data_IF_290388734808
#
_entry.id   IF_290388734808
#
_cell.length_a   1.000
_cell.length_b   1.000
_cell.length_c   1.000
_cell.angle_alpha   90.00
_cell.angle_beta   90.00
_cell.angle_gamma   90.00
#
_symmetry.space_group_name_H-M   'P 1'
#
loop_
_entity.id
_entity.type
_entity.pdbx_description
1 polymer ?
#
# COMPACT_ATOMS: atom_id res chain seq x y z
N UNK A 1 16.24 -6.92 21.67
CA UNK A 1 16.88 -8.16 20.35
C UNK A 1 17.13 -6.30 19.86
N UNK A 2 18.70 -5.87 18.93
CA UNK A 2 18.35 -5.12 18.05
C UNK A 2 18.20 -5.32 17.16
N UNK A 3 17.23 -4.42 16.27
CA UNK A 3 16.58 -4.74 14.69
C UNK A 3 17.74 -4.09 14.26
N UNK A 4 18.23 -4.92 13.25
CA UNK A 4 19.59 -4.49 12.41
C UNK A 4 18.65 -3.83 11.42
N UNK A 5 19.16 -2.86 10.84
CA UNK A 5 19.04 -1.93 9.74
C UNK A 5 18.47 -3.39 8.36
N UNK A 6 17.33 -2.93 8.12
CA UNK A 6 16.74 -4.16 6.99
C UNK A 6 15.72 -3.68 5.82
N UNK A 7 16.14 -4.40 4.67
CA UNK A 7 15.34 -4.28 3.36
C UNK A 7 14.49 -5.50 2.78
N UNK A 8 13.22 -5.44 2.83
CA UNK A 8 12.73 -6.52 1.70
C UNK A 8 11.90 -5.90 0.50
N UNK A 9 12.62 -6.40 -0.25
CA UNK A 9 11.30 -6.81 -1.71
C UNK A 9 10.51 -7.76 -1.99
N UNK A 10 9.21 -7.28 -2.30
CA UNK A 10 7.99 -8.37 -2.15
C UNK A 10 7.60 -7.62 -3.54
N UNK A 11 7.00 -8.74 -4.33
CA UNK A 11 6.71 -8.19 -5.90
C UNK A 11 5.93 -9.17 -6.47
N UNK A 12 4.97 -9.19 -7.66
CA UNK A 12 4.22 -9.95 -8.52
C UNK A 12 4.25 -9.09 -9.76
N UNK A 13 3.76 -9.88 -10.47
CA UNK A 13 3.84 -9.70 -12.35
C UNK A 13 3.04 -8.29 -12.50
N UNK A 14 2.66 -7.44 -11.80
CA UNK A 14 2.04 -5.78 -11.53
C UNK A 14 2.07 -5.03 -10.22
N UNK A 15 2.77 -5.46 -9.49
CA UNK A 15 3.31 -4.88 -8.27
C UNK A 15 4.59 -5.09 -7.54
N UNK A 16 4.96 -4.11 -7.18
CA UNK A 16 5.73 -4.29 -5.98
C UNK A 16 5.87 -3.25 -4.86
N UNK A 17 6.58 -3.93 -3.46
CA UNK A 17 6.66 -3.52 -2.61
C UNK A 17 8.09 -3.00 -1.72
N UNK A 18 8.47 -2.44 -1.32
CA UNK A 18 9.57 -2.38 -0.53
C UNK A 18 9.75 -1.52 1.08
N UNK A 19 10.01 -2.61 1.96
CA UNK A 19 10.09 -2.36 3.51
C UNK A 19 11.61 -2.03 3.76
N UNK A 20 11.15 -0.75 4.56
CA UNK A 20 12.95 -0.49 4.88
C UNK A 20 12.21 -0.21 6.36
N UNK A 21 13.26 -0.77 6.95
CA UNK A 21 13.55 -0.44 8.32
C UNK A 21 14.97 -0.14 8.86
N UNK A 22 14.91 1.43 9.14
CA UNK A 22 16.19 1.92 10.21
C UNK A 22 15.76 2.32 11.58
N UNK A 23 15.90 1.32 12.67
CA UNK A 23 16.10 1.53 13.93
C UNK A 23 15.43 2.95 14.13
N UNK A 24 14.62 3.50 14.81
CA UNK A 24 15.04 4.77 15.58
C UNK A 24 15.15 6.03 14.33
N UNK A 25 15.37 5.46 13.06
CA UNK A 25 15.71 6.62 11.89
C UNK A 25 14.37 6.43 10.91
N UNK A 26 13.97 5.40 10.36
CA UNK A 26 13.27 4.79 9.24
C UNK A 26 12.27 3.81 9.56
N UNK A 27 10.68 3.83 9.26
CA UNK A 27 9.91 2.74 8.78
C UNK A 27 9.42 2.96 7.76
N UNK A 28 9.51 2.12 6.63
CA UNK A 28 8.68 2.87 5.89
C UNK A 28 8.47 1.38 4.39
N UNK A 29 6.78 1.35 3.97
CA UNK A 29 6.63 0.97 2.81
C UNK A 29 6.76 1.54 2.05
N UNK A 30 7.27 1.58 0.54
CA UNK A 30 6.89 1.76 -0.59
C UNK A 30 6.37 1.12 -1.82
N UNK A 31 5.22 1.40 -1.84
CA UNK A 31 4.17 0.62 -3.12
C UNK A 31 3.85 0.81 -4.11
N UNK A 32 4.00 0.19 -5.33
CA UNK A 32 4.07 0.21 -7.01
C UNK A 32 2.89 -1.05 -7.23
N UNK A 33 2.17 -0.42 -8.13
CA UNK A 33 1.19 -1.23 -9.17
C UNK A 33 1.05 -0.77 -10.29
N UNK A 34 1.43 -1.44 -11.25
CA UNK A 34 1.27 -1.75 -12.88
C UNK A 34 0.02 -2.51 -13.30
N UNK A 35 -0.76 -1.11 -14.43
CA UNK A 35 -1.53 -1.84 -15.38
C UNK A 35 -1.20 -2.83 -16.19
N UNK A 36 -0.92 -4.37 -16.33
CA UNK A 36 0.06 -4.98 -17.43
C UNK A 36 -0.60 -4.39 -18.86
N UNK A 37 -1.86 -3.89 -19.13
CA UNK A 37 -2.64 -3.31 -20.24
C UNK A 37 -1.45 -1.96 -20.92
N UNK A 38 -1.66 -0.93 -20.44
CA UNK A 38 -1.33 0.61 -19.98
C UNK A 38 -0.70 0.72 -19.80
N UNK A 39 0.23 0.00 -18.84
CA UNK A 39 1.82 0.35 -18.46
C UNK A 39 1.81 1.70 -17.50
N UNK A 40 0.35 1.87 -17.46
CA UNK A 40 0.02 3.12 -15.73
C UNK A 40 0.35 2.39 -15.02
N UNK A 41 1.04 3.64 -14.02
CA UNK A 41 0.94 3.07 -12.33
C UNK A 41 0.52 3.73 -11.19
N UNK A 42 0.48 2.87 -10.17
CA UNK A 42 -0.18 4.05 -9.22
C UNK A 42 0.86 3.43 -8.13
N UNK A 43 1.27 4.18 -7.17
CA UNK A 43 2.23 4.30 -6.00
C UNK A 43 1.40 4.86 -4.90
N UNK A 44 1.92 4.25 -3.64
CA UNK A 44 1.36 4.48 -2.11
C UNK A 44 2.32 4.23 -1.61
N UNK A 45 2.70 4.80 -0.31
CA UNK A 45 3.78 4.90 0.98
C UNK A 45 3.14 4.99 1.96
N UNK A 46 3.39 4.21 2.80
CA UNK A 46 3.13 4.08 3.83
C UNK A 46 4.38 4.42 4.71
N UNK A 47 4.58 5.38 5.32
CA UNK A 47 5.94 5.65 6.23
C UNK A 47 6.25 6.87 7.33
N UNK A 48 7.44 6.95 8.56
CA UNK A 48 7.56 7.69 8.96
C UNK A 48 8.17 9.09 8.62
N UNK A 49 8.05 9.55 7.32
CA UNK A 49 9.08 10.68 7.39
C UNK A 49 7.85 12.26 7.95
N UNK A 50 6.99 12.36 8.07
CA UNK A 50 6.76 13.35 8.82
C UNK A 50 6.67 13.04 10.62
N UNK A 51 7.65 12.20 10.81
CA UNK A 51 7.76 11.96 12.32
C UNK A 51 9.16 11.97 12.49
N UNK A 52 10.11 12.77 13.56
CA UNK A 52 11.32 12.39 14.50
C UNK A 52 11.39 11.03 15.12
N UNK A 53 11.52 10.06 14.82
CA UNK A 53 11.58 8.99 15.63
C UNK A 53 12.92 8.63 16.33
N UNK A 54 13.56 9.66 16.45
CA UNK A 54 14.55 10.19 17.76
C UNK A 54 13.57 10.53 19.30
N UNK A 55 12.92 11.18 19.27
CA UNK A 55 12.09 11.91 20.31
C UNK A 55 11.43 10.20 20.77
N UNK A 56 11.08 9.82 22.20
CA UNK A 56 9.90 9.24 22.62
C UNK A 56 8.30 9.31 22.32
N UNK A 57 8.20 10.37 22.37
CA UNK A 57 6.81 10.87 22.38
C UNK A 57 6.12 10.43 20.45
N UNK A 58 6.74 10.18 19.85
CA UNK A 58 6.65 9.93 18.42
C UNK A 58 7.18 8.84 17.98
N UNK A 59 7.49 7.90 18.95
CA UNK A 59 8.03 6.50 19.02
C UNK A 59 6.35 5.42 19.12
N UNK A 60 5.29 6.01 19.20
CA UNK A 60 4.29 5.32 19.52
C UNK A 60 3.74 5.57 17.81
N UNK A 61 3.52 6.44 16.90
CA UNK A 61 3.54 6.93 15.81
C UNK A 61 4.34 5.17 14.34
N UNK A 62 5.39 5.30 15.36
CA UNK A 62 6.55 4.07 14.51
C UNK A 62 5.41 2.32 14.64
N UNK A 63 4.51 2.78 15.69
CA UNK A 63 3.82 1.34 16.21
C UNK A 63 2.41 1.27 15.15
N UNK A 64 2.05 2.28 14.95
CA UNK A 64 0.87 2.41 14.00
C UNK A 64 1.07 2.24 12.55
N UNK A 65 2.31 3.02 12.09
CA UNK A 65 2.91 2.67 10.77
C UNK A 65 3.26 1.44 10.90
N UNK A 66 3.98 0.24 11.90
CA UNK A 66 4.47 -0.63 11.84
C UNK A 66 3.02 -1.24 11.38
N UNK A 67 1.93 -1.50 12.34
CA UNK A 67 0.89 -1.95 11.74
C UNK A 67 -0.09 -1.79 10.26
N UNK A 68 -0.07 -0.82 10.36
CA UNK A 68 -0.52 -0.28 8.58
C UNK A 68 0.46 -0.80 7.65
N UNK A 69 1.60 -1.21 7.85
CA UNK A 69 2.43 -1.90 7.00
C UNK A 69 2.06 -2.93 7.29
N UNK A 70 2.23 -3.45 8.14
CA UNK A 70 1.90 -5.65 8.26
C UNK A 70 0.46 -5.36 7.88
N UNK A 71 -0.62 -5.07 8.30
CA UNK A 71 -2.20 -4.77 7.51
C UNK A 71 -2.05 -4.52 6.24
N UNK A 72 -1.45 -3.73 5.19
CA UNK A 72 -1.18 -3.69 3.72
C UNK A 72 -0.82 -4.95 3.11
N UNK A 73 0.66 -5.59 4.18
CA UNK A 73 1.07 -6.49 3.25
C UNK A 73 0.32 -7.89 3.44
N UNK A 74 -0.74 -7.85 4.53
CA UNK A 74 -1.64 -9.14 4.86
C UNK A 74 -2.77 -9.56 3.84
N UNK A 75 -3.19 -7.78 3.58
CA UNK A 75 -4.12 -8.06 2.72
C UNK A 75 -4.12 -7.98 0.93
N UNK A 76 -2.56 -7.89 0.54
CA UNK A 76 -2.13 -7.99 -0.36
C UNK A 76 -1.86 -9.58 -0.36
N UNK A 77 -1.32 -10.20 0.22
CA UNK A 77 -1.47 -11.77 0.58
C UNK A 77 -2.45 -12.43 0.35
N UNK A 78 -3.79 -11.95 0.83
CA UNK A 78 -5.08 -12.44 1.23
C UNK A 78 -5.47 -11.97 -0.03
N UNK A 79 -5.02 -11.20 -1.33
CA UNK A 79 -5.79 -10.64 -2.09
C UNK A 79 -7.12 -9.62 -2.35
N UNK A 80 -7.55 -9.00 -1.00
CA UNK A 80 -7.81 -7.68 -0.60
C UNK A 80 -7.60 -6.58 -1.80
N UNK A 81 -5.87 -6.22 -1.88
CA UNK A 81 -5.76 -4.63 -2.50
C UNK A 81 -6.27 -5.43 -4.11
N UNK A 82 -6.73 -4.56 -4.29
CA UNK A 82 -7.57 -4.59 -5.72
C UNK A 82 -7.11 -3.66 -6.84
N UNK A 83 -7.12 -3.61 -8.37
CA UNK A 83 -7.25 -3.40 -8.66
C UNK A 83 -7.98 -2.66 -10.30
N UNK A 84 -7.83 -1.55 -10.93
CA UNK A 84 -8.84 -1.48 -11.64
C UNK A 84 -8.60 -0.26 -12.52
N UNK A 85 -9.77 0.55 -13.30
CA UNK A 85 -9.64 1.54 -14.01
C UNK A 85 -10.86 2.41 -13.53
N UNK A 86 -10.87 3.73 -13.10
CA UNK A 86 -12.00 4.60 -13.12
C UNK A 86 -12.02 5.85 -14.34
N UNK A 87 -12.98 5.12 -15.13
CA UNK A 87 -12.35 6.20 -16.38
C UNK A 87 -11.08 5.74 -16.86
N UNK A 88 -10.69 6.55 -17.38
CA UNK A 88 -8.99 6.67 -18.00
C UNK A 88 -7.61 6.58 -16.55
N UNK A 89 -8.22 6.23 -15.59
CA UNK A 89 -7.03 6.61 -14.88
C UNK A 89 -6.80 4.69 -14.05
N UNK A 90 -5.87 4.57 -13.78
CA UNK A 90 -5.17 3.69 -12.79
C UNK A 90 -5.67 3.91 -11.67
N UNK A 91 -6.20 2.57 -10.62
CA UNK A 91 -6.63 2.80 -9.65
C UNK A 91 -6.63 1.87 -8.79
N UNK A 92 -5.65 1.49 -7.85
CA UNK A 92 -5.71 0.67 -6.41
C UNK A 92 -6.61 0.96 -5.22
N UNK A 93 -7.38 0.21 -4.98
CA UNK A 93 -8.03 -0.01 -3.51
C UNK A 93 -8.03 -1.17 -2.39
N UNK A 94 -7.55 -1.23 -1.26
CA UNK A 94 -7.18 -1.83 -0.55
C UNK A 94 -8.18 -1.26 1.49
N UNK A 95 -8.47 -2.42 2.06
CA UNK A 95 -8.63 -1.93 3.36
C UNK A 95 -7.27 -1.76 3.99
N UNK A 96 -7.53 -0.71 4.99
CA UNK A 96 -6.79 -0.12 6.14
C UNK A 96 -6.83 0.46 6.94
N UNK A 97 -6.64 0.36 8.39
CA UNK A 97 -7.27 0.81 9.75
C UNK A 97 -8.95 0.36 9.98
N UNK A 98 -9.69 -0.33 9.08
CA UNK A 98 -10.86 0.27 9.16
C UNK A 98 -11.54 0.16 8.47
N UNK A 99 -11.06 1.01 7.39
CA UNK A 99 -11.60 2.06 6.14
C UNK A 99 -11.24 1.08 4.42
N UNK A 100 -11.54 1.72 3.62
CA UNK A 100 -10.62 1.57 2.56
C UNK A 100 -10.01 2.69 1.67
N UNK A 101 -9.16 2.57 1.36
CA UNK A 101 -8.52 3.51 0.58
C UNK A 101 -8.46 3.60 -0.94
N UNK A 102 -8.79 4.30 -1.40
CA UNK A 102 -8.79 4.57 -3.21
C UNK A 102 -7.28 4.62 -3.30
N UNK A 103 -6.51 4.57 -4.15
CA UNK A 103 -5.39 5.27 -4.63
C UNK A 103 -5.17 5.42 -6.48
N UNK A 104 -5.53 6.81 -6.64
CA UNK A 104 -6.25 7.29 -8.05
C UNK A 104 -4.39 7.71 -8.47
N UNK A 105 -4.14 7.09 -9.47
CA UNK A 105 -3.04 7.41 -10.65
C UNK A 105 -3.30 9.32 -10.68
N UNK A 106 -1.95 9.80 -10.33
CA UNK A 106 -1.92 11.32 -10.49
C UNK A 106 -0.98 11.49 -11.47
N UNK A 107 -0.52 12.56 -12.00
CA UNK A 107 0.39 13.03 -13.02
C UNK A 107 2.33 13.27 -12.75
N UNK A 108 1.55 13.61 -11.06
CA UNK A 108 2.99 14.13 -10.56
C UNK A 108 2.66 13.24 -9.17
N UNK A 109 1.90 13.14 -8.46
CA UNK A 109 1.97 12.15 -7.32
C UNK A 109 0.46 11.78 -7.63
N UNK A 110 0.48 10.51 -6.60
CA UNK A 110 -0.73 9.94 -6.20
C UNK A 110 -2.04 11.12 -5.49
N UNK A 111 -3.53 10.42 -6.12
CA UNK A 111 -4.26 11.18 -4.90
C UNK A 111 -4.89 9.58 -4.09
N UNK A 112 -5.10 9.77 -2.53
CA UNK A 112 -5.72 8.43 -2.04
C UNK A 112 -6.74 9.25 -1.16
N UNK A 113 -7.84 8.58 -1.25
CA UNK A 113 -8.89 8.62 -0.66
C UNK A 113 -9.47 7.91 0.05
N UNK A 114 -10.19 7.88 1.36
CA UNK A 114 -10.70 7.27 1.97
C UNK A 114 -12.31 6.78 2.12
N UNK A 115 -12.66 5.82 2.30
CA UNK A 115 -14.14 5.41 2.26
C UNK A 115 -14.59 4.47 3.31
N UNK A 116 -16.07 4.57 3.90
CA UNK A 116 -16.40 3.89 5.01
C UNK A 116 -16.65 2.46 4.02
N UNK A 117 -16.54 2.76 3.18
CA UNK A 117 -16.94 0.98 3.08
C UNK A 117 -16.39 0.53 1.37
N UNK A 118 -16.43 -0.56 1.59
CA UNK A 118 -16.02 -0.98 -0.58
C UNK A 118 -16.53 -0.56 -1.30
N UNK A 119 -17.73 -0.62 -1.23
CA UNK A 119 -19.00 -0.24 -2.62
C UNK A 119 -18.74 1.60 -2.88
N UNK A 120 -18.84 1.98 -1.89
CA UNK A 120 -18.43 3.40 -2.00
C UNK A 120 -16.59 3.72 -2.45
N UNK A 121 -15.69 2.50 -2.30
CA UNK A 121 -14.40 3.06 -2.27
C UNK A 121 -14.41 2.48 -4.16
N UNK A 122 -14.88 1.08 -4.66
CA UNK A 122 -14.66 0.68 -6.04
C UNK A 122 -16.07 1.55 -6.79
N UNK A 123 -16.52 2.52 -6.28
CA UNK A 123 -17.61 3.18 -7.42
C UNK A 123 -16.69 3.75 -8.74
N UNK A 124 -17.36 3.82 -9.91
CA UNK A 124 -17.19 3.85 -11.26
C UNK A 124 -16.06 3.24 -11.96
N UNK A 125 -15.77 2.04 -11.14
CA UNK A 125 -14.54 1.11 -12.29
C UNK A 125 -14.95 -0.27 -12.02
N UNK A 126 -14.24 -0.93 -12.63
CA UNK A 126 -13.90 -2.94 -12.34
C UNK A 126 -12.73 -2.69 -11.66
N UNK A 127 -12.65 -3.70 -11.41
CA UNK A 127 -12.03 -4.23 -10.25
C UNK A 127 -11.37 -5.80 -10.21
N UNK A 128 -10.18 -6.25 -10.19
CA UNK A 128 -9.94 -7.49 -9.80
C UNK A 128 -8.91 -7.49 -8.87
N UNK A 129 -8.09 -8.29 -8.09
CA UNK A 129 -7.22 -8.63 -7.21
C UNK A 129 -6.10 -8.31 -8.50
N UNK A 130 -5.20 -7.75 -7.28
CA UNK A 130 -3.57 -7.62 -7.74
C UNK A 130 -2.46 -8.40 -7.94
N UNK A 131 -2.71 -9.13 -6.65
CA UNK A 131 -1.87 -10.60 -6.80
C UNK A 131 -3.63 -11.65 -6.96
N UNK A 132 -2.94 -12.34 -8.00
CA UNK A 132 -3.82 -13.53 -8.28
C UNK A 132 -3.07 -14.60 -7.49
N UNK A 133 -3.64 -14.98 -6.40
CA UNK A 133 -3.43 -16.27 -5.84
C UNK A 133 -3.48 -17.44 -7.04
N UNK A 134 -2.25 -18.06 -7.26
CA UNK A 134 -2.30 -19.18 -7.86
C UNK A 134 -2.93 -20.37 -7.23
N UNK A 135 -4.07 -21.41 -7.90
CA UNK A 135 -4.25 -22.39 -6.96
C UNK A 135 -3.04 -23.24 -6.39
N UNK A 136 -3.29 -23.41 -5.44
CA UNK A 136 -1.95 -24.62 -4.78
C UNK A 136 -2.90 -26.06 -5.16
N UNK A 137 -2.33 -26.78 -6.37
CA UNK A 137 -2.82 -27.62 -6.76
C UNK A 137 -2.84 -28.74 -5.73
#
# INVERSE_FOLDING_TARGET
>A
MEVAESRWELGGSGWRAVVDVEPRRWLGLAFEALDPVTGKCATYDIDTDLYDLTRDDQREFAQEIERDIIEFLDNLRKGAVLRGNAGSKFVVVFPLDGAYLRVVQGRFMGSASTYPDLIAALAGGDYVPLSLRRPQG
#
